data_IF_781389229031
#
_entry.id   IF_781389229031
#
_cell.length_a   1.000
_cell.length_b   1.000
_cell.length_c   1.000
_cell.angle_alpha   90.00
_cell.angle_beta   90.00
_cell.angle_gamma   90.00
#
_symmetry.space_group_name_H-M   'P 1'
#
loop_
_entity.id
_entity.type
_entity.pdbx_description
1 polymer ?
#
# COMPACT_ATOMS: atom_id res chain seq x y z
N UNK A 1 -14.84 25.77 3.20
CA UNK A 1 -13.22 26.62 2.37
C UNK A 1 -11.83 26.26 3.24
N UNK A 2 -12.33 26.69 4.64
CA UNK A 2 -11.25 26.78 5.51
C UNK A 2 -9.93 25.77 5.91
N UNK A 3 -9.94 24.56 5.46
CA UNK A 3 -9.53 23.12 5.81
C UNK A 3 -8.63 22.69 4.62
N UNK A 4 -8.38 23.63 3.22
CA UNK A 4 -7.87 23.30 2.23
C UNK A 4 -6.35 24.06 2.41
N UNK A 5 -6.34 25.42 3.01
CA UNK A 5 -5.52 26.35 3.59
C UNK A 5 -4.82 25.53 4.44
N UNK A 6 -4.81 24.28 5.82
CA UNK A 6 -4.21 23.97 6.75
C UNK A 6 -4.13 22.92 6.69
N UNK A 7 -4.36 21.96 5.60
CA UNK A 7 -4.24 20.54 5.07
C UNK A 7 -3.30 21.08 3.78
N UNK A 8 -3.12 22.08 4.09
CA UNK A 8 -1.89 22.50 2.32
C UNK A 8 -0.58 22.75 3.46
N UNK A 9 -0.89 23.96 4.64
CA UNK A 9 0.14 23.99 5.20
C UNK A 9 0.65 23.20 5.90
N UNK A 10 0.31 22.30 6.42
CA UNK A 10 0.63 20.88 7.47
C UNK A 10 1.70 20.07 6.36
N UNK A 11 0.79 19.56 4.83
CA UNK A 11 1.47 18.82 4.48
C UNK A 11 2.80 19.91 3.71
N UNK A 12 2.55 20.92 3.14
CA UNK A 12 3.96 21.72 2.64
C UNK A 12 5.27 21.82 4.38
N UNK A 13 4.65 21.97 5.36
CA UNK A 13 5.35 22.11 6.53
C UNK A 13 6.54 20.99 6.36
N UNK A 14 5.86 20.07 6.65
CA UNK A 14 6.24 18.36 6.82
C UNK A 14 7.23 17.81 5.01
N UNK A 15 6.85 18.72 4.18
CA UNK A 15 7.45 18.13 3.08
C UNK A 15 9.11 19.27 3.10
N UNK A 16 8.71 20.46 3.56
CA UNK A 16 10.04 20.75 3.69
C UNK A 16 11.04 20.90 4.88
N UNK A 17 10.25 20.31 5.86
CA UNK A 17 10.93 19.59 6.67
C UNK A 17 12.14 18.54 6.33
N UNK A 18 11.25 17.42 5.28
CA UNK A 18 11.93 16.32 4.79
C UNK A 18 13.26 16.71 3.66
N UNK A 19 12.66 18.02 3.19
CA UNK A 19 13.68 18.61 1.98
C UNK A 19 15.05 19.17 2.91
N UNK A 20 14.80 19.65 3.74
CA UNK A 20 15.81 20.50 4.62
C UNK A 20 16.67 19.39 5.16
N UNK A 21 16.14 18.28 5.71
CA UNK A 21 16.90 16.93 6.23
C UNK A 21 17.73 16.37 5.27
N UNK A 22 16.95 16.36 4.08
CA UNK A 22 17.84 15.13 3.34
C UNK A 22 18.79 16.39 2.37
N UNK A 23 18.68 17.64 2.72
CA UNK A 23 19.80 18.59 1.93
C UNK A 23 20.92 18.27 3.38
N UNK A 24 20.61 18.61 4.55
CA UNK A 24 21.47 19.32 5.42
C UNK A 24 22.48 17.55 5.40
N UNK A 25 21.56 16.35 5.28
CA UNK A 25 22.42 15.18 5.21
C UNK A 25 23.68 15.13 4.61
N UNK A 26 22.70 15.18 3.29
CA UNK A 26 23.78 15.51 2.07
C UNK A 26 25.37 16.02 2.12
N UNK A 27 24.96 17.67 2.20
CA UNK A 27 25.92 18.63 2.76
C UNK A 27 26.76 18.06 3.42
N UNK A 28 26.66 17.39 5.03
CA UNK A 28 27.33 16.88 6.09
C UNK A 28 27.94 15.74 6.08
N UNK A 29 27.38 14.79 4.76
CA UNK A 29 28.37 13.33 4.17
C UNK A 29 29.21 14.33 3.35
N UNK A 30 29.41 14.93 2.43
CA UNK A 30 30.11 15.81 1.20
C UNK A 30 31.41 16.25 2.20
N UNK A 31 30.74 17.03 3.43
CA UNK A 31 31.77 17.51 4.32
C UNK A 31 32.82 16.75 5.16
N UNK A 32 32.37 15.47 5.38
CA UNK A 32 33.05 14.12 5.72
C UNK A 32 33.96 13.23 4.62
N UNK A 33 33.88 13.85 3.52
CA UNK A 33 34.20 12.90 2.81
C UNK A 33 33.75 11.94 2.13
N UNK A 34 32.66 11.08 2.88
CA UNK A 34 32.71 10.22 1.98
C UNK A 34 31.41 10.69 0.79
N UNK A 35 30.99 9.15 -0.46
CA UNK A 35 30.63 9.77 -1.59
C UNK A 35 29.33 9.83 -1.12
N UNK A 36 28.37 10.75 -1.88
CA UNK A 36 26.96 11.23 -1.90
C UNK A 36 26.32 9.43 -1.57
N UNK A 37 25.40 9.44 -1.01
CA UNK A 37 24.48 8.10 -0.82
C UNK A 37 23.24 7.66 -1.37
N UNK A 38 23.09 9.23 -2.27
CA UNK A 38 21.91 9.19 -2.86
C UNK A 38 21.98 9.51 -4.51
N UNK A 39 20.97 9.06 -5.28
CA UNK A 39 21.04 9.26 -6.59
C UNK A 39 20.30 10.00 -6.65
N UNK A 40 20.38 11.36 -6.29
CA UNK A 40 19.99 13.06 -6.01
C UNK A 40 21.38 13.87 -5.69
N UNK A 41 21.50 14.58 -6.92
CA UNK A 41 22.89 15.79 -6.81
C UNK A 41 22.50 16.95 -5.64
N UNK A 42 23.83 17.30 -4.70
CA UNK A 42 23.31 18.40 -4.13
C UNK A 42 22.54 19.85 -5.23
N UNK A 43 22.61 20.34 -5.98
CA UNK A 43 22.06 20.79 -6.72
C UNK A 43 20.00 20.29 -6.73
N UNK A 44 20.01 19.08 -6.91
CA UNK A 44 18.89 18.90 -7.26
C UNK A 44 17.68 18.95 -5.31
N UNK A 45 19.02 18.98 -4.66
CA UNK A 45 18.74 18.93 -2.89
C UNK A 45 18.53 20.14 -2.67
N UNK A 46 19.03 20.78 -2.98
CA UNK A 46 19.26 22.62 -2.83
C UNK A 46 18.05 23.63 -3.59
N UNK A 47 17.60 22.76 -4.60
CA UNK A 47 16.79 23.24 -5.56
C UNK A 47 14.96 22.96 -4.89
N UNK A 48 14.87 21.47 -4.44
CA UNK A 48 13.75 21.16 -3.31
C UNK A 48 13.48 21.80 -2.13
N UNK A 49 14.45 21.70 -1.79
CA UNK A 49 14.91 22.69 -0.26
C UNK A 49 14.25 23.94 -0.40
N UNK A 50 14.90 25.07 -1.25
CA UNK A 50 14.75 26.41 -1.93
C UNK A 50 12.89 26.26 -2.14
N UNK A 51 12.53 25.57 -3.37
CA UNK A 51 11.29 25.73 -3.72
C UNK A 51 10.28 25.58 -2.17
N UNK A 52 10.37 24.60 -1.39
CA UNK A 52 9.68 24.24 -0.23
C UNK A 52 9.52 25.14 0.68
N UNK A 53 10.74 26.13 1.17
CA UNK A 53 11.07 27.22 1.64
C UNK A 53 10.45 28.55 1.15
N UNK A 54 10.29 28.85 -0.12
CA UNK A 54 9.43 29.73 -0.95
C UNK A 54 7.83 29.07 -0.71
N UNK A 55 6.99 27.95 -0.89
CA UNK A 55 5.81 27.88 -0.77
C UNK A 55 5.25 27.76 0.71
N UNK A 56 6.51 28.46 2.11
CA UNK A 56 6.02 27.94 3.32
C UNK A 56 5.93 29.96 3.29
N UNK A 57 7.10 30.25 2.78
CA UNK A 57 6.72 31.71 2.53
C UNK A 57 5.70 32.32 2.13
N UNK A 58 4.69 31.97 0.92
CA UNK A 58 3.78 32.46 0.21
C UNK A 58 2.73 31.69 0.87
N UNK A 59 2.62 30.65 1.68
CA UNK A 59 1.89 30.27 2.78
C UNK A 59 1.78 31.49 3.90
N UNK A 60 2.68 31.56 4.54
CA UNK A 60 2.44 32.53 5.76
C UNK A 60 2.32 33.58 5.56
N UNK A 61 2.25 34.29 4.24
CA UNK A 61 2.00 36.04 3.72
C UNK A 61 -0.18 35.60 3.33
N UNK A 62 -0.40 34.52 3.91
CA UNK A 62 -1.57 34.48 3.16
C UNK A 62 -2.63 33.92 4.73
N UNK A 63 -4.15 34.34 4.23
CA UNK A 63 -5.08 34.41 5.95
C UNK A 63 -6.07 33.09 5.30
N UNK A 64 -6.34 32.63 6.04
CA UNK A 64 -7.18 31.37 6.00
C UNK A 64 -8.44 31.60 4.88
N UNK A 65 -8.69 32.91 4.86
CA UNK A 65 -9.71 33.49 4.51
C UNK A 65 -9.65 33.82 2.65
N UNK A 66 -8.12 33.74 2.14
CA UNK A 66 -7.71 34.48 0.96
C UNK A 66 -7.07 33.16 0.46
N UNK A 67 -7.08 32.22 0.57
CA UNK A 67 -6.37 31.42 0.68
C UNK A 67 -7.10 30.12 -0.49
N UNK A 68 -6.76 30.62 -2.05
CA UNK A 68 -6.90 29.71 -2.89
C UNK A 68 -5.43 29.01 -3.61
N UNK A 69 -5.61 27.90 -4.09
CA UNK A 69 -4.24 27.67 -4.96
C UNK A 69 -4.31 28.64 -5.97
N UNK A 70 -4.79 28.83 -6.77
CA UNK A 70 -4.44 29.76 -8.18
C UNK A 70 -4.15 30.97 -7.08
N UNK A 71 -4.35 31.77 -5.94
CA UNK A 71 -3.87 32.84 -5.63
C UNK A 71 -2.55 32.75 -5.35
N UNK A 72 -2.44 31.23 -4.12
CA UNK A 72 -0.91 30.95 -4.09
C UNK A 72 -0.07 30.59 -4.95
N UNK A 73 -0.26 29.95 -6.19
CA UNK A 73 0.38 29.87 -7.39
C UNK A 73 0.79 30.87 -8.24
N UNK A 74 0.12 31.90 -7.69
CA UNK A 74 0.22 33.68 -8.71
C UNK A 74 1.17 34.39 -7.79
N UNK A 75 0.82 34.10 -6.58
CA UNK A 75 2.08 34.94 -5.39
C UNK A 75 2.77 34.26 -5.30
N UNK A 76 3.48 33.37 -5.92
CA UNK A 76 4.93 32.39 -6.28
C UNK A 76 5.23 32.76 -7.47
N UNK A 77 4.42 32.69 -8.27
CA UNK A 77 4.99 33.26 -10.21
C UNK A 77 5.24 34.54 -10.31
N UNK A 78 4.91 35.35 -9.35
CA UNK A 78 5.86 37.16 -9.08
C UNK A 78 7.05 37.24 -8.95
N UNK A 79 7.74 36.21 -8.15
CA UNK A 79 8.47 35.79 -7.62
C UNK A 79 9.77 34.56 -7.61
N UNK A 80 9.02 33.78 -8.48
CA UNK A 80 9.75 32.13 -8.72
C UNK A 80 10.02 32.15 -10.36
N UNK A 81 11.02 31.28 -10.80
CA UNK A 81 11.37 30.77 -11.99
C UNK A 81 10.31 29.25 -11.95
N UNK A 82 10.49 29.50 -13.99
CA UNK A 82 8.88 28.92 -14.18
C UNK A 82 9.78 27.38 -13.48
N UNK A 83 10.81 26.78 -13.42
CA UNK A 83 11.60 25.72 -13.33
C UNK A 83 10.43 25.32 -11.98
N UNK A 84 10.73 26.25 -11.09
CA UNK A 84 10.44 26.30 -9.51
C UNK A 84 8.84 26.25 -9.79
N UNK A 85 8.04 27.07 -10.64
CA UNK A 85 6.49 27.15 -10.37
C UNK A 85 6.09 25.26 -11.29
N UNK A 86 6.65 24.82 -12.03
CA UNK A 86 6.70 23.21 -11.76
C UNK A 86 6.62 22.55 -11.10
N UNK A 87 7.72 22.31 -9.76
CA UNK A 87 7.99 22.34 -8.96
C UNK A 87 6.81 21.94 -8.26
N UNK A 88 6.44 23.71 -8.17
CA UNK A 88 5.15 23.85 -6.97
C UNK A 88 4.06 23.36 -7.78
N UNK A 89 3.85 23.45 -8.57
CA UNK A 89 2.44 22.59 -9.43
C UNK A 89 2.23 20.85 -8.81
N UNK A 90 3.37 20.67 -9.16
CA UNK A 90 3.81 19.16 -8.69
C UNK A 90 3.78 18.91 -7.47
N UNK A 91 4.07 19.73 -6.53
CA UNK A 91 3.65 19.75 -5.20
C UNK A 91 2.27 19.57 -5.17
N UNK A 92 1.48 21.04 -5.07
CA UNK A 92 0.39 21.08 -4.58
C UNK A 92 -0.60 20.18 -5.31
N UNK A 93 -0.68 19.66 -6.71
CA UNK A 93 -1.18 18.36 -7.65
C UNK A 93 -1.31 17.14 -6.87
N UNK A 94 0.34 16.84 -6.01
CA UNK A 94 0.29 15.55 -5.06
C UNK A 94 -0.45 15.40 -3.62
N UNK A 95 -0.60 16.65 -3.32
CA UNK A 95 -2.22 17.01 -2.38
C UNK A 95 -2.76 16.98 -2.52
N UNK A 96 -3.92 15.97 -1.84
CA UNK A 96 -5.31 15.85 -2.52
C UNK A 96 -6.32 17.09 -1.87
N UNK A 97 -7.33 17.67 -2.72
CA UNK A 97 -8.44 18.67 -1.90
C UNK A 97 -9.32 17.45 -1.06
N UNK A 98 -10.08 18.45 -0.36
CA UNK A 98 -11.05 17.53 0.56
C UNK A 98 -11.97 16.63 -0.54
N UNK A 99 -12.23 17.24 -1.12
CA UNK A 99 -13.08 16.43 -2.27
C UNK A 99 -12.57 15.19 -2.83
N UNK A 100 -11.36 15.25 -3.04
CA UNK A 100 -10.65 14.02 -3.39
C UNK A 100 -10.71 13.19 -2.36
N UNK A 101 -10.03 13.60 -1.16
CA UNK A 101 -10.02 12.90 -0.11
C UNK A 101 -11.18 11.92 0.06
N UNK A 102 -12.32 12.54 0.40
CA UNK A 102 -13.57 11.96 0.46
C UNK A 102 -13.67 11.00 -1.05
N UNK A 103 -13.68 10.98 -2.36
CA UNK A 103 -14.30 11.04 -2.96
C UNK A 103 -13.59 9.76 -4.44
N UNK A 104 -11.80 9.63 -4.27
CA UNK A 104 -11.24 9.14 -5.18
C UNK A 104 -11.39 7.62 -4.74
N UNK A 105 -11.88 7.19 -5.85
CA UNK A 105 -11.01 5.71 -6.35
C UNK A 105 -10.41 5.45 -7.34
N UNK A 106 -9.56 4.45 -7.01
CA UNK A 106 -8.28 3.50 -7.81
C UNK A 106 -8.87 2.92 -9.38
N UNK A 107 -8.41 3.23 -10.19
CA UNK A 107 -9.14 2.26 -11.51
C UNK A 107 -8.28 1.04 -11.47
N UNK A 108 -7.31 0.94 -11.10
CA UNK A 108 -6.11 -0.16 -11.07
C UNK A 108 -5.44 -0.89 -9.70
N UNK A 109 -5.65 -1.71 -9.60
CA UNK A 109 -5.45 -2.52 -8.42
C UNK A 109 -3.79 -3.38 -8.26
N UNK A 110 -3.03 -3.17 -7.56
CA UNK A 110 -1.86 -3.52 -7.32
C UNK A 110 -1.86 -4.90 -6.50
N UNK A 111 -1.41 -6.07 -7.01
CA UNK A 111 -1.54 -7.01 -6.38
C UNK A 111 0.13 -8.19 -6.28
N UNK A 112 0.03 -7.95 -4.95
CA UNK A 112 1.99 -8.44 -4.73
C UNK A 112 1.48 -10.50 -4.95
N UNK A 113 2.63 -10.74 -5.98
CA UNK A 113 2.46 -12.02 -5.99
C UNK A 113 3.93 -12.95 -5.60
N UNK A 114 4.78 -12.46 -4.76
CA UNK A 114 6.21 -13.27 -4.27
C UNK A 114 5.19 -13.74 -3.00
N UNK A 115 6.35 -14.80 -3.13
CA UNK A 115 5.91 -16.08 -2.00
C UNK A 115 6.39 -15.44 -0.70
N UNK A 116 7.79 -14.43 -0.80
CA UNK A 116 7.99 -14.11 0.40
C UNK A 116 7.01 -12.84 0.69
N UNK A 117 6.09 -12.23 -0.08
CA UNK A 117 4.93 -10.92 0.64
C UNK A 117 4.25 -11.98 1.48
N UNK A 118 3.70 -12.73 0.84
CA UNK A 118 2.68 -14.03 1.21
C UNK A 118 2.57 -14.71 2.49
N UNK A 119 4.00 -14.85 2.45
CA UNK A 119 4.28 -16.05 4.09
C UNK A 119 4.02 -14.70 5.12
N UNK A 120 4.08 -13.25 5.06
CA UNK A 120 4.49 -12.34 6.23
C UNK A 120 3.28 -12.95 7.22
N UNK A 121 2.29 -13.36 7.12
CA UNK A 121 1.41 -13.69 8.30
C UNK A 121 1.72 -14.74 9.02
N UNK A 122 2.79 -15.70 8.63
CA UNK A 122 3.35 -16.67 9.09
C UNK A 122 4.23 -16.73 10.35
N UNK A 123 5.08 -15.24 9.87
CA UNK A 123 6.25 -14.45 10.52
C UNK A 123 5.94 -13.81 11.62
N UNK A 124 6.66 -14.64 13.02
CA UNK A 124 5.89 -13.55 14.01
C UNK A 124 6.66 -12.06 14.18
N UNK A 125 6.20 -11.41 14.73
CA UNK A 125 7.10 -9.76 14.91
C UNK A 125 7.71 -10.02 16.14
N UNK A 126 9.14 -9.56 15.88
CA UNK A 126 9.87 -9.70 17.16
C UNK A 126 10.52 -7.99 17.87
N UNK A 127 10.00 -8.07 19.14
CA UNK A 127 10.31 -7.22 19.76
C UNK A 127 11.52 -6.37 18.94
N UNK A 128 12.20 -5.33 19.55
CA UNK A 128 13.69 -4.43 18.94
C UNK A 128 14.82 -4.78 19.35
N UNK A 129 14.22 -5.23 21.16
CA UNK A 129 15.60 -5.71 21.78
C UNK A 129 15.97 -7.26 21.42
N UNK A 130 15.30 -7.79 20.42
CA UNK A 130 15.22 -9.12 20.12
C UNK A 130 15.88 -9.12 18.67
N UNK A 131 16.58 -10.64 18.50
CA UNK A 131 17.06 -10.98 17.33
C UNK A 131 15.77 -11.29 16.78
N UNK A 132 16.04 -10.66 14.70
CA UNK A 132 14.72 -10.38 14.67
C UNK A 132 14.67 -12.07 13.51
N UNK A 133 13.47 -13.04 14.20
CA UNK A 133 13.30 -14.44 13.74
C UNK A 133 13.17 -13.73 11.71
N UNK A 134 13.89 -14.72 11.12
CA UNK A 134 13.95 -14.95 9.74
C UNK A 134 13.27 -16.30 9.49
N UNK A 135 12.45 -15.90 8.43
CA UNK A 135 11.92 -17.39 7.74
C UNK A 135 12.38 -17.11 6.44
N UNK A 136 13.02 -18.49 5.95
CA UNK A 136 13.53 -18.52 4.65
C UNK A 136 12.70 -19.04 3.77
N UNK A 137 12.67 -18.50 2.56
CA UNK A 137 11.50 -18.70 1.50
C UNK A 137 12.32 -19.71 0.72
N UNK A 138 12.11 -20.42 0.10
CA UNK A 138 12.43 -21.10 -1.44
C UNK A 138 11.78 -20.61 -2.63
N UNK A 139 11.82 -19.94 -3.09
CA UNK A 139 11.10 -18.45 -4.33
C UNK A 139 11.66 -18.83 -5.45
N UNK A 140 12.86 -19.43 -5.52
CA UNK A 140 13.38 -20.18 -7.54
C UNK A 140 14.14 -21.24 -7.70
N UNK A 141 14.15 -22.32 -8.18
CA UNK A 141 15.15 -23.31 -8.85
C UNK A 141 15.17 -23.09 -10.11
N UNK A 142 16.79 -23.26 -10.51
CA UNK A 142 17.18 -23.20 -11.86
C UNK A 142 18.33 -24.73 -11.40
N UNK A 143 18.26 -25.45 -12.17
CA UNK A 143 19.22 -27.00 -12.78
C UNK A 143 19.64 -27.32 -11.48
N UNK A 144 18.86 -27.74 -10.30
CA UNK A 144 18.95 -28.22 -9.12
C UNK A 144 19.18 -26.96 -8.01
N UNK A 145 19.66 -26.23 -7.98
CA UNK A 145 20.50 -24.76 -7.24
C UNK A 145 18.71 -23.84 -7.00
N UNK A 146 18.77 -24.10 -5.07
CA UNK A 146 17.60 -23.33 -4.85
C UNK A 146 18.06 -21.91 -4.46
N UNK A 147 17.09 -21.16 -4.21
CA UNK A 147 17.39 -19.56 -3.78
C UNK A 147 16.74 -18.94 -2.86
N UNK A 148 17.22 -19.24 -1.56
CA UNK A 148 15.77 -18.29 -0.08
C UNK A 148 16.04 -17.12 -0.01
N UNK A 149 14.81 -16.26 0.33
CA UNK A 149 14.69 -15.35 0.64
C UNK A 149 14.31 -15.23 2.24
N UNK A 150 15.04 -14.56 2.51
CA UNK A 150 15.18 -14.38 4.65
C UNK A 150 14.40 -13.18 4.53
N UNK A 151 13.12 -13.65 5.44
CA UNK A 151 12.49 -12.33 5.65
C UNK A 151 12.09 -12.07 6.97
N UNK A 152 12.04 -11.36 7.35
CA UNK A 152 12.13 -10.61 9.09
C UNK A 152 11.13 -9.36 9.76
N UNK A 153 10.10 -9.89 10.41
CA UNK A 153 9.67 -8.44 10.66
C UNK A 153 9.76 -8.49 12.19
N UNK A 154 10.20 -6.81 12.72
CA UNK A 154 10.38 -5.80 13.71
C UNK A 154 9.37 -4.98 14.11
N UNK A 155 9.28 -5.05 15.73
CA UNK A 155 8.23 -4.05 16.18
C UNK A 155 8.99 -2.87 16.39
N UNK A 156 8.93 -1.34 16.71
CA UNK A 156 10.00 -0.14 16.35
C UNK A 156 9.59 0.10 18.04
N UNK A 157 8.23 -0.18 18.16
CA UNK A 157 7.54 -0.07 19.37
C UNK A 157 6.96 -1.52 20.40
N UNK A 158 6.53 -1.55 21.61
CA UNK A 158 5.87 -2.26 21.63
C UNK A 158 4.87 -2.77 20.73
N UNK A 159 5.00 -4.43 20.72
CA UNK A 159 4.09 -5.02 19.15
C UNK A 159 2.77 -4.68 19.61
N UNK A 160 2.00 -4.13 18.37
CA UNK A 160 0.45 -3.75 18.65
C UNK A 160 -0.39 -5.44 18.49
N UNK A 161 0.26 -6.29 17.68
CA UNK A 161 0.16 -7.33 17.15
C UNK A 161 1.13 -8.30 17.18
N UNK A 162 1.23 -9.66 17.70
CA UNK A 162 2.31 -10.37 17.86
C UNK A 162 2.39 -11.46 16.54
N UNK A 163 1.61 -11.17 15.50
CA UNK A 163 2.02 -11.70 13.58
C UNK A 163 1.18 -10.28 13.18
N UNK A 164 1.67 -10.13 11.98
CA UNK A 164 0.14 -9.75 10.65
C UNK A 164 -0.88 -10.54 10.36
N UNK A 165 -1.66 -10.35 10.17
CA UNK A 165 -2.60 -10.86 9.14
C UNK A 165 -3.26 -11.02 7.96
N UNK A 166 -4.13 -12.28 7.63
CA UNK A 166 -4.05 -11.66 5.82
C UNK A 166 -4.56 -10.58 5.72
N UNK A 167 -5.60 -9.70 6.53
CA UNK A 167 -6.08 -8.53 6.61
C UNK A 167 -5.09 -7.52 5.96
N UNK A 168 -4.18 -7.58 6.82
CA UNK A 168 -2.66 -6.50 7.06
C UNK A 168 -2.42 -6.09 5.55
N UNK A 169 -1.78 -7.41 5.06
CA UNK A 169 -1.45 -7.45 3.69
C UNK A 169 -2.58 -7.22 2.53
N UNK A 170 -3.94 -7.30 2.92
CA UNK A 170 -4.64 -6.90 2.15
C UNK A 170 -5.03 -4.93 1.97
N UNK A 171 -4.77 -4.72 2.93
CA UNK A 171 -4.57 -3.28 3.57
C UNK A 171 -3.26 -2.46 2.71
N UNK A 172 -2.09 -3.87 3.43
CA UNK A 172 -1.11 -2.99 2.70
C UNK A 172 -0.93 -3.27 0.65
N UNK A 173 -1.87 -4.26 0.36
CA UNK A 173 -1.77 -4.08 -0.98
C UNK A 173 -2.75 -3.20 -1.63
N UNK A 174 -4.13 -2.61 -0.91
CA UNK A 174 -4.35 -1.54 -0.84
C UNK A 174 -4.26 -0.19 -1.31
N UNK A 175 -3.02 0.05 0.31
CA UNK A 175 -2.43 1.15 0.23
C UNK A 175 -1.15 1.53 -0.73
N UNK A 176 -0.78 0.21 -1.65
CA UNK A 176 0.13 0.16 -2.01
C UNK A 176 -0.19 0.64 -3.87
N UNK A 177 -1.91 0.17 -3.99
CA UNK A 177 -2.16 0.60 -5.28
C UNK A 177 -2.97 1.98 -5.48
N UNK A 178 -3.05 2.53 -4.10
CA UNK A 178 -3.07 3.80 -4.23
C UNK A 178 -1.79 4.88 -4.27
N UNK A 179 -0.56 4.57 -3.93
CA UNK A 179 0.76 4.85 -4.00
C UNK A 179 1.18 4.93 -5.44
N UNK A 180 0.32 3.43 -6.13
CA UNK A 180 1.34 3.30 -7.45
C UNK A 180 0.26 4.24 -8.16
N UNK A 181 -1.11 4.35 -7.69
CA UNK A 181 -1.60 5.39 -8.67
C UNK A 181 -1.44 7.09 -8.92
N UNK A 182 -0.39 7.26 -8.00
CA UNK A 182 0.42 8.04 -8.06
C UNK A 182 0.04 9.22 -6.98
N UNK A 183 -1.23 8.28 -6.34
CA UNK A 183 -1.69 9.35 -5.00
C UNK A 183 -0.52 9.03 -3.29
N UNK A 184 -0.22 10.12 -3.14
CA UNK A 184 0.42 9.55 -1.84
C UNK A 184 -0.12 9.94 -0.40
N UNK A 185 -1.24 10.32 -0.70
CA UNK A 185 -2.04 11.01 0.06
C UNK A 185 -3.41 10.57 0.12
N UNK A 186 -3.62 9.71 1.25
CA UNK A 186 -5.16 8.96 1.10
C UNK A 186 -5.58 9.15 2.69
N UNK A 187 -7.03 9.01 2.67
CA UNK A 187 -8.09 8.90 3.74
C UNK A 187 -8.63 7.11 4.31
N UNK A 188 -8.75 7.01 5.24
CA UNK A 188 -9.27 5.75 5.50
C UNK A 188 -10.41 5.35 4.73
N UNK A 189 -11.56 5.98 4.24
CA UNK A 189 -12.44 6.14 3.64
C UNK A 189 -12.05 5.86 2.04
N UNK A 190 -10.84 6.10 1.31
CA UNK A 190 -10.14 5.81 0.38
C UNK A 190 -9.59 4.47 0.07
N UNK A 191 -8.93 4.33 1.28
CA UNK A 191 -8.35 3.20 0.79
C UNK A 191 -9.40 2.23 1.54
N UNK A 192 -10.35 2.15 2.50
CA UNK A 192 -11.41 0.91 2.27
C UNK A 192 -11.87 1.12 0.93
N UNK A 193 -12.49 1.79 0.30
CA UNK A 193 -13.05 2.00 -1.03
C UNK A 193 -11.84 1.13 -2.29
N UNK A 194 -10.82 0.91 -2.16
CA UNK A 194 -9.58 0.88 -3.18
C UNK A 194 -9.49 -0.75 -2.65
N UNK A 195 -9.41 -1.28 -0.78
CA UNK A 195 -9.52 -2.21 -0.59
C UNK A 195 -10.48 -3.27 -0.81
N UNK A 196 -11.96 -2.14 -0.79
CA UNK A 196 -13.43 -3.67 -1.27
C UNK A 196 -13.67 -3.36 -3.02
N UNK A 197 -12.71 -2.21 -3.84
CA UNK A 197 -13.06 -2.25 -5.19
C UNK A 197 -14.24 -1.37 -5.51
N UNK A 198 -15.01 -0.34 -4.38
CA UNK A 198 -16.17 0.44 -4.31
C UNK A 198 -16.10 1.78 -4.87
N UNK A 199 -16.58 1.78 -5.93
CA UNK A 199 -16.73 3.23 -6.60
C UNK A 199 -16.39 4.45 -5.66
N UNK A 200 -16.21 5.52 -5.65
CA UNK A 200 -15.73 6.82 -5.35
C UNK A 200 -17.06 7.50 -4.35
N UNK A 201 -17.98 7.27 -4.97
CA UNK A 201 -19.46 7.58 -4.11
C UNK A 201 -20.26 6.50 -3.42
N UNK A 202 -20.23 5.20 -3.39
CA UNK A 202 -19.91 4.49 -2.70
C UNK A 202 -19.94 4.61 -1.11
N UNK A 203 -21.47 4.50 -0.30
CA UNK A 203 -21.52 4.47 1.19
C UNK A 203 -20.64 3.69 1.42
N UNK A 204 -19.96 3.57 2.82
CA UNK A 204 -19.24 3.12 3.54
C UNK A 204 -20.10 2.73 4.44
N UNK A 205 -20.77 0.68 4.29
CA UNK A 205 -21.56 0.53 5.24
C UNK A 205 -21.31 -0.29 6.55
N UNK A 206 -19.71 -0.76 6.22
CA UNK A 206 -18.77 -2.02 7.26
C UNK A 206 -18.16 -0.32 8.30
N UNK A 207 -18.68 0.43 9.27
CA UNK A 207 -17.83 0.71 10.39
C UNK A 207 -16.92 -0.55 10.82
N UNK A 208 -17.35 -1.61 11.55
CA UNK A 208 -16.41 -2.34 12.37
C UNK A 208 -14.91 -3.20 10.96
N UNK A 209 -15.18 -3.23 9.49
CA UNK A 209 -14.00 -3.40 8.54
C UNK A 209 -13.78 -1.89 8.34
N UNK A 210 -13.94 -0.70 8.55
CA UNK A 210 -13.20 0.67 8.39
C UNK A 210 -11.91 1.01 10.01
N UNK A 211 -12.50 0.47 10.84
CA UNK A 211 -11.65 0.51 12.41
C UNK A 211 -10.61 -0.73 12.29
N UNK A 212 -11.20 -1.84 11.72
CA UNK A 212 -10.42 -2.76 11.34
C UNK A 212 -8.83 -2.43 10.45
N UNK A 213 -9.49 -1.51 9.25
CA UNK A 213 -8.61 -1.09 8.27
C UNK A 213 -7.46 0.28 9.09
N UNK A 214 -8.24 1.19 10.28
CA UNK A 214 -7.45 1.86 10.83
C UNK A 214 -6.08 1.19 11.45
N UNK A 215 -6.65 -0.06 12.15
CA UNK A 215 -5.74 -0.87 13.10
C UNK A 215 -4.98 -1.55 12.07
N UNK A 216 -5.21 -1.98 11.16
CA UNK A 216 -4.16 -2.61 10.42
C UNK A 216 -3.02 -1.77 9.97
N UNK A 217 -3.22 -0.04 9.55
CA UNK A 217 -2.74 0.95 9.13
C UNK A 217 -1.61 1.31 10.53
N UNK A 218 -2.36 1.28 11.60
CA UNK A 218 -1.46 1.34 13.02
C UNK A 218 -0.25 0.01 12.87
N UNK A 219 -0.39 -1.22 12.72
CA UNK A 219 0.23 -2.34 12.91
C UNK A 219 1.32 -2.39 11.84
N UNK A 220 1.20 -1.68 10.23
CA UNK A 220 1.39 -1.56 9.06
C UNK A 220 2.68 -0.37 9.42
N UNK A 221 2.57 0.60 10.10
CA UNK A 221 3.21 1.75 10.38
C UNK A 221 4.19 1.46 11.43
N UNK A 222 3.89 1.00 12.47
CA UNK A 222 5.03 0.39 13.38
C UNK A 222 5.79 -0.78 13.03
N UNK A 223 5.47 -1.46 12.17
CA UNK A 223 6.36 -2.81 11.99
C UNK A 223 7.36 -2.23 11.19
N UNK A 224 8.70 -2.85 10.84
CA UNK A 224 9.97 -3.33 10.14
C UNK A 224 9.92 -4.34 9.27
N UNK A 225 10.15 -4.37 7.93
CA UNK A 225 10.27 -5.48 7.52
C UNK A 225 11.86 -5.64 6.46
N UNK A 226 12.45 -6.63 6.50
CA UNK A 226 13.87 -6.97 5.90
C UNK A 226 13.69 -8.02 5.41
N UNK A 227 13.52 -7.64 3.66
CA UNK A 227 13.37 -8.81 2.90
C UNK A 227 14.74 -9.19 1.99
N UNK A 228 15.94 -10.33 2.64
CA UNK A 228 17.48 -10.05 1.83
C UNK A 228 17.17 -11.15 0.89
N UNK A 229 17.32 -10.62 -0.44
CA UNK A 229 16.98 -11.61 -1.09
C UNK A 229 18.42 -11.78 -2.41
N UNK A 230 19.44 -11.71 -1.59
CA UNK A 230 20.90 -11.94 -2.00
C UNK A 230 21.09 -13.07 -2.88
N UNK A 231 20.85 -14.19 -2.43
CA UNK A 231 20.97 -15.59 -2.96
C UNK A 231 19.78 -15.49 -3.92
N UNK A 232 18.67 -15.22 -4.08
CA UNK A 232 17.96 -14.51 -5.14
C UNK A 232 18.15 -13.85 -6.07
N UNK A 233 18.99 -13.00 -6.40
CA UNK A 233 19.55 -12.05 -6.86
C UNK A 233 20.52 -12.29 -7.64
N UNK A 234 21.88 -13.53 -6.86
CA UNK A 234 23.10 -14.22 -7.12
C UNK A 234 22.48 -15.27 -8.15
N UNK A 235 21.21 -16.02 -8.06
CA UNK A 235 20.81 -17.03 -9.10
C UNK A 235 19.92 -16.23 -10.18
N UNK A 236 19.25 -15.21 -10.69
CA UNK A 236 19.15 -14.36 -10.97
C UNK A 236 20.07 -13.87 -12.30
N UNK A 237 21.20 -13.24 -11.43
CA UNK A 237 22.44 -12.29 -12.24
C UNK A 237 23.12 -13.57 -12.88
N UNK A 238 22.88 -14.74 -12.84
CA UNK A 238 23.77 -15.92 -13.46
C UNK A 238 22.88 -15.35 -14.94
N UNK A 239 21.53 -15.13 -15.34
CA UNK A 239 20.52 -14.86 -16.33
C UNK A 239 20.44 -13.32 -17.00
N UNK A 240 21.44 -12.92 -16.80
CA UNK A 240 21.86 -11.66 -17.43
C UNK A 240 21.23 -10.30 -16.54
N UNK A 241 20.62 -10.62 -15.29
CA UNK A 241 19.28 -9.88 -15.06
C UNK A 241 20.50 -9.55 -13.59
N UNK A 242 20.95 -7.77 -14.05
CA UNK A 242 21.52 -7.03 -12.98
C UNK A 242 20.38 -6.45 -12.31
N UNK A 243 20.71 -7.06 -10.32
CA UNK A 243 19.64 -6.44 -9.53
C UNK A 243 20.33 -5.35 -9.01
N UNK A 244 19.95 -3.82 -8.95
CA UNK A 244 20.44 -2.32 -8.28
C UNK A 244 20.42 -2.90 -6.71
N UNK A 245 19.48 -3.53 -6.27
CA UNK A 245 19.41 -4.20 -4.68
C UNK A 245 19.31 -5.12 -4.59
N UNK A 246 19.99 -5.61 -3.25
CA UNK A 246 19.05 -7.47 -2.86
C UNK A 246 18.47 -7.09 -1.58
N UNK A 247 18.90 -6.49 -0.72
CA UNK A 247 18.04 -6.19 0.55
C UNK A 247 17.24 -4.74 0.37
N UNK A 248 15.27 -4.79 0.77
CA UNK A 248 14.89 -4.37 1.06
C UNK A 248 14.05 -3.82 2.42
N UNK A 249 14.70 -3.06 3.05
CA UNK A 249 14.10 -3.08 4.80
C UNK A 249 13.78 -1.52 4.90
N UNK A 250 13.06 -1.25 5.94
CA UNK A 250 12.18 -0.49 6.29
C UNK A 250 11.09 -0.61 6.97
N UNK A 251 10.04 0.25 6.92
CA UNK A 251 8.66 -0.07 7.91
C UNK A 251 7.82 -0.56 6.59
N UNK A 252 6.68 -1.25 6.83
CA UNK A 252 5.81 -1.86 6.10
C UNK A 252 4.95 -1.05 4.98
N UNK A 253 4.66 0.28 5.89
CA UNK A 253 3.73 1.34 5.10
C UNK A 253 3.88 2.29 5.44
N UNK A 254 5.85 3.08 5.23
CA UNK A 254 6.31 4.28 5.13
C UNK A 254 5.63 5.65 5.33
N UNK A 255 4.90 5.48 6.58
CA UNK A 255 3.46 6.84 5.95
C UNK A 255 3.65 7.12 7.46
N UNK A 256 2.74 8.98 7.14
CA UNK A 256 2.89 9.80 8.38
C UNK A 256 0.97 9.58 8.37
N UNK A 257 0.58 9.65 9.71
CA UNK A 257 -0.87 9.98 10.01
C UNK A 257 -0.84 11.41 9.74
N UNK A 258 -1.72 12.49 8.93
CA UNK A 258 -2.51 13.66 9.27
C UNK A 258 -3.68 13.57 9.58
N UNK A 259 -3.79 14.62 10.78
CA UNK A 259 -5.90 15.07 11.29
C UNK A 259 -5.60 15.92 10.20
N UNK A 260 -7.11 15.74 10.01
CA UNK A 260 -8.21 16.52 8.51
C UNK A 260 -9.21 16.96 9.42
N UNK A 261 -9.55 18.18 10.00
CA UNK A 261 -11.11 18.48 10.65
C UNK A 261 -11.99 19.63 9.57
N UNK A 262 -12.86 19.31 9.14
CA UNK A 262 -14.19 19.68 8.25
C UNK A 262 -15.03 20.61 8.99
N UNK A 263 -14.79 21.88 8.97
CA UNK A 263 -15.61 22.70 9.67
C UNK A 263 -16.92 23.38 8.85
N UNK A 264 -18.00 23.66 9.32
CA UNK A 264 -18.93 24.44 8.56
C UNK A 264 -19.33 25.44 9.71
N UNK A 265 -18.90 26.49 9.35
CA UNK A 265 -19.04 28.17 10.75
C UNK A 265 -18.03 27.63 11.76
N UNK A 266 -18.16 28.09 12.40
CA UNK A 266 -17.75 27.51 13.60
C UNK A 266 -17.68 25.59 14.55
N UNK A 267 -18.84 25.55 13.80
CA UNK A 267 -18.91 23.75 14.12
C UNK A 267 -18.07 22.61 13.26
N UNK A 268 -17.63 22.10 14.08
CA UNK A 268 -16.66 20.72 13.44
C UNK A 268 -17.79 19.68 12.60
N UNK A 269 -17.78 20.00 11.17
CA UNK A 269 -18.79 19.32 10.00
C UNK A 269 -18.09 17.94 10.12
N UNK A 270 -16.71 17.42 10.12
CA UNK A 270 -16.50 16.10 9.78
C UNK A 270 -15.32 16.38 9.78
N UNK A 271 -14.18 14.93 10.31
CA UNK A 271 -13.49 14.53 10.94
C UNK A 271 -12.49 13.39 9.64
N UNK A 272 -11.61 13.50 9.15
CA UNK A 272 -11.00 12.55 8.43
C UNK A 272 -9.64 12.25 8.95
N UNK A 273 -9.24 11.07 8.91
CA UNK A 273 -7.57 10.29 9.84
C UNK A 273 -7.16 9.83 8.03
N UNK A 274 -5.83 10.84 7.85
CA UNK A 274 -5.61 10.77 6.32
C UNK A 274 -4.24 10.27 7.03
N UNK A 275 -3.44 9.39 5.73
CA UNK A 275 -2.48 9.60 5.96
C UNK A 275 -1.75 10.06 4.18
N UNK A 276 -0.31 9.97 4.59
CA UNK A 276 0.75 10.30 3.38
C UNK A 276 2.17 9.18 3.61
N UNK A 277 1.86 8.43 2.70
CA UNK A 277 2.94 7.68 2.19
C UNK A 277 4.20 8.63 1.84
N UNK A 278 5.50 7.94 2.68
CA UNK A 278 6.79 8.99 2.54
C UNK A 278 7.79 8.23 1.24
N UNK A 279 7.91 6.81 1.37
CA UNK A 279 8.53 6.01 0.63
C UNK A 279 7.59 5.09 -0.23
N UNK A 280 8.61 4.81 -0.92
CA UNK A 280 8.32 2.96 -1.76
C UNK A 280 7.70 2.00 -0.68
N UNK A 281 6.90 0.97 -0.44
CA UNK A 281 7.13 0.04 0.64
C UNK A 281 7.89 -1.25 0.37
N UNK A 282 8.68 -1.36 0.82
CA UNK A 282 9.72 -1.90 0.52
C UNK A 282 9.29 -3.36 0.15
N UNK A 283 8.38 -4.36 0.48
CA UNK A 283 7.75 -5.22 -0.06
C UNK A 283 6.89 -5.07 -1.57
N UNK A 284 6.68 -3.69 -1.77
CA UNK A 284 5.91 -3.45 -3.23
C UNK A 284 7.41 -3.14 -4.13
N UNK A 285 8.57 -2.44 -3.36
CA UNK A 285 9.59 -2.25 -4.23
C UNK A 285 10.43 -3.63 -4.36
N UNK A 286 10.85 -4.67 -3.88
CA UNK A 286 11.08 -6.37 -3.86
C UNK A 286 10.01 -6.42 -4.98
N UNK A 287 8.77 -6.66 -4.81
CA UNK A 287 7.89 -6.85 -5.03
C UNK A 287 8.03 -6.51 -7.49
N UNK A 288 8.24 -5.34 -7.42
CA UNK A 288 8.25 -4.42 -8.71
C UNK A 288 9.69 -5.26 -9.24
N UNK A 289 11.16 -4.90 -8.29
CA UNK A 289 12.36 -5.85 -8.86
C UNK A 289 12.31 -6.89 -9.34
N UNK A 290 11.71 -7.55 -8.78
CA UNK A 290 11.71 -9.06 -9.12
C UNK A 290 10.22 -9.41 -10.40
N UNK A 291 9.55 -8.45 -10.63
CA UNK A 291 8.48 -8.30 -11.92
C UNK A 291 7.55 -9.13 -11.68
N UNK A 292 7.35 -9.10 -10.30
CA UNK A 292 5.85 -10.44 -9.28
C UNK A 292 4.92 -9.05 -8.48
N UNK A 293 4.57 -8.13 -9.86
CA UNK A 293 3.41 -7.37 -9.39
C UNK A 293 2.19 -7.58 -10.73
N UNK A 294 1.04 -8.19 -10.37
CA UNK A 294 0.06 -8.03 -11.04
C UNK A 294 -0.98 -6.59 -10.77
N UNK A 295 -1.18 -6.07 -12.08
CA UNK A 295 -2.07 -5.09 -12.22
C UNK A 295 -3.62 -5.25 -12.29
N UNK A 296 -4.59 -5.58 -11.58
CA UNK A 296 -6.01 -5.71 -12.28
C UNK A 296 -6.66 -4.84 -12.30
N UNK A 297 -8.14 -4.74 -12.86
CA UNK A 297 -9.09 -4.03 -13.07
C UNK A 297 -9.35 -3.49 -11.42
N UNK A 298 -9.65 -2.78 -11.29
CA UNK A 298 -10.65 -2.57 -9.76
C UNK A 298 -11.60 -2.92 -9.30
N UNK A 299 -12.46 -3.02 -10.39
CA UNK A 299 -13.87 -3.88 -10.51
C UNK A 299 -13.58 -5.46 -9.73
N UNK A 300 -12.24 -6.11 -10.00
CA UNK A 300 -11.85 -7.45 -9.50
C UNK A 300 -11.65 -7.45 -8.19
N UNK A 301 -11.95 -6.32 -7.45
CA UNK A 301 -11.64 -6.44 -5.98
C UNK A 301 -13.17 -5.87 -5.71
N UNK A 302 -13.83 -5.76 -6.44
CA UNK A 302 -15.42 -5.91 -6.23
C UNK A 302 -15.95 -7.03 -5.52
N UNK A 303 -16.57 -6.69 -3.84
CA UNK A 303 -17.77 -8.02 -3.54
C UNK A 303 -18.85 -8.18 -4.33
N UNK A 304 -19.52 -9.12 -4.75
CA UNK A 304 -20.93 -8.88 -5.17
C UNK A 304 -21.64 -8.96 -4.92
N UNK A 305 -22.72 -8.77 -5.61
CA UNK A 305 -24.09 -7.82 -4.87
C UNK A 305 -24.48 -9.59 -3.74
N UNK A 306 -24.98 -9.05 -2.52
CA UNK A 306 -25.50 -9.35 -0.82
C UNK A 306 -23.93 -10.19 -0.47
N UNK A 307 -22.19 -9.87 -0.91
CA UNK A 307 -21.39 -10.07 -0.34
C UNK A 307 -20.71 -9.11 0.74
N UNK A 308 -21.28 -8.86 2.07
CA UNK A 308 -20.90 -7.88 2.90
C UNK A 308 -19.36 -7.85 2.42
N UNK A 309 -18.97 -6.18 2.74
CA UNK A 309 -17.39 -6.32 2.88
C UNK A 309 -16.50 -6.49 4.15
N UNK A 310 -16.80 -7.55 4.95
CA UNK A 310 -16.00 -7.93 5.95
C UNK A 310 -14.91 -8.35 6.25
N UNK A 311 -13.88 -8.50 6.80
CA UNK A 311 -12.90 -9.08 7.47
C UNK A 311 -11.95 -10.15 6.46
N UNK A 312 -13.44 -11.55 7.09
CA UNK A 312 -13.43 -12.65 5.97
C UNK A 312 -13.48 -12.70 5.13
N UNK A 313 -14.67 -11.81 4.08
CA UNK A 313 -14.67 -12.03 2.74
C UNK A 313 -13.64 -10.94 2.17
N UNK A 314 -12.97 -10.33 2.40
CA UNK A 314 -12.26 -9.44 2.09
C UNK A 314 -10.81 -10.54 1.74
N UNK A 315 -10.34 -11.36 3.08
CA UNK A 315 -9.26 -12.45 2.98
C UNK A 315 -9.76 -13.51 2.24
N UNK A 316 -10.66 -14.00 2.16
CA UNK A 316 -11.12 -15.12 1.23
C UNK A 316 -10.96 -14.22 -0.47
N UNK A 317 -11.31 -13.50 -0.36
CA UNK A 317 -10.98 -12.72 -2.20
C UNK A 317 -9.28 -12.60 -2.21
N UNK A 318 -8.66 -12.18 -1.44
CA UNK A 318 -7.46 -11.63 -1.90
C UNK A 318 -6.61 -13.03 -1.60
N UNK A 319 -6.68 -13.50 -0.89
CA UNK A 319 -6.12 -14.68 -0.90
C UNK A 319 -6.05 -15.82 -2.11
N UNK A 320 -7.55 -16.00 -2.71
CA UNK A 320 -8.11 -16.17 -4.27
C UNK A 320 -8.06 -15.79 -5.12
N UNK A 321 -7.38 -14.58 -5.51
CA UNK A 321 -7.11 -14.05 -6.46
C UNK A 321 -4.98 -14.53 -6.29
N UNK A 322 -4.66 -14.42 -5.28
CA UNK A 322 -3.21 -15.04 -5.28
C UNK A 322 -3.17 -16.39 -5.84
N UNK A 323 -3.91 -16.91 -5.67
CA UNK A 323 -3.69 -18.78 -5.71
C UNK A 323 -3.94 -18.71 -7.06
N UNK A 324 -5.00 -17.83 -7.96
CA UNK A 324 -5.21 -17.47 -9.14
C UNK A 324 -4.21 -16.98 -10.07
N UNK A 325 -3.42 -15.80 -9.78
CA UNK A 325 -2.40 -15.36 -10.08
C UNK A 325 -1.09 -16.51 -10.33
N UNK A 326 -0.86 -17.21 -8.84
CA UNK A 326 0.47 -18.04 -8.68
C UNK A 326 0.00 -19.44 -9.95
N UNK A 327 -1.31 -19.45 -10.14
CA UNK A 327 -1.26 -21.00 -10.82
C UNK A 327 -2.20 -20.60 -12.17
N UNK A 328 -2.07 -19.11 -12.71
CA UNK A 328 -3.08 -19.14 -13.94
C UNK A 328 -2.03 -20.11 -15.04
N UNK A 329 -3.00 -20.90 -15.74
CA UNK A 329 -2.27 -21.55 -16.93
C UNK A 329 -1.82 -23.00 -16.31
N UNK A 330 -1.90 -23.40 -14.93
CA UNK A 330 -0.83 -24.53 -14.55
C UNK A 330 -1.74 -25.97 -14.49
N UNK A 331 -3.24 -25.77 -14.01
CA UNK A 331 -4.06 -26.85 -14.05
C UNK A 331 -4.08 -27.01 -12.74
N UNK A 332 -4.21 -26.04 -11.54
CA UNK A 332 -4.26 -26.07 -10.31
C UNK A 332 -5.20 -26.87 -9.65
N UNK A 333 -5.12 -26.89 -8.50
CA UNK A 333 -6.49 -27.45 -7.30
C UNK A 333 -6.21 -26.62 -6.43
N UNK A 334 -7.40 -26.34 -5.85
CA UNK A 334 -7.51 -25.41 -4.63
C UNK A 334 -8.57 -26.29 -3.85
N UNK A 335 -8.07 -26.62 -2.31
CA UNK A 335 -9.13 -27.33 -1.45
C UNK A 335 -9.61 -26.00 -0.84
N UNK A 336 -11.20 -25.79 0.00
CA UNK A 336 -11.49 -25.24 0.43
C UNK A 336 -11.15 -25.20 1.87
N UNK A 337 -10.26 -26.08 1.81
CA UNK A 337 -9.58 -26.11 3.96
C UNK A 337 -8.88 -25.27 3.76
N UNK A 338 -7.86 -25.82 2.76
CA UNK A 338 -6.77 -24.58 2.12
C UNK A 338 -6.62 -23.57 2.10
N UNK A 339 -8.06 -23.06 1.17
CA UNK A 339 -8.16 -21.33 1.14
C UNK A 339 -8.41 -20.67 2.48
N UNK A 340 -9.33 -21.38 3.25
CA UNK A 340 -9.61 -21.04 4.43
C UNK A 340 -8.46 -20.67 5.40
N UNK A 341 -7.49 -21.85 5.93
CA UNK A 341 -6.63 -22.02 6.74
C UNK A 341 -5.48 -20.80 6.07
N UNK A 342 -5.52 -20.51 4.73
CA UNK A 342 -4.12 -19.64 4.19
C UNK A 342 -5.00 -18.14 4.03
N UNK A 343 -6.40 -18.01 4.40
CA UNK A 343 -6.78 -16.66 4.26
C UNK A 343 -7.60 -16.34 5.70
N UNK A 344 -6.91 -17.33 6.83
CA UNK A 344 -6.85 -16.52 8.53
C UNK A 344 -8.54 -17.20 8.84
N UNK A 345 -9.23 -18.01 8.23
CA UNK A 345 -10.57 -17.63 8.49
C UNK A 345 -10.24 -19.09 9.40
N UNK A 346 -11.47 -18.54 10.92
CA UNK A 346 -11.21 -20.03 11.98
C UNK A 346 -12.71 -21.25 11.00
N UNK A 347 -12.11 -22.01 10.88
CA UNK A 347 -12.87 -23.20 10.51
C UNK A 347 -13.09 -24.31 11.91
N UNK A 348 -12.90 -23.74 12.73
CA UNK A 348 -13.75 -24.90 13.69
C UNK A 348 -14.97 -24.63 13.69
N UNK A 349 -15.89 -23.42 13.40
CA UNK A 349 -17.15 -22.95 13.45
C UNK A 349 -18.03 -23.43 12.07
N UNK A 350 -18.66 -24.59 12.34
CA UNK A 350 -19.15 -25.04 10.60
C UNK A 350 -20.03 -24.09 10.17
N UNK A 351 -20.49 -23.23 10.56
CA UNK A 351 -21.71 -21.86 10.16
C UNK A 351 -20.42 -21.47 9.41
N UNK A 352 -19.15 -20.70 9.77
CA UNK A 352 -18.63 -19.86 9.31
C UNK A 352 -18.09 -20.76 7.85
N UNK A 353 -18.01 -21.71 8.16
CA UNK A 353 -17.10 -22.54 6.75
C UNK A 353 -18.06 -22.65 5.48
N UNK A 354 -19.21 -22.73 6.14
CA UNK A 354 -20.65 -22.65 5.38
C UNK A 354 -20.81 -21.36 4.45
N UNK A 355 -20.87 -20.51 5.49
CA UNK A 355 -20.78 -18.91 5.14
C UNK A 355 -19.70 -18.85 3.75
N UNK A 356 -18.63 -19.13 4.26
CA UNK A 356 -17.38 -18.76 3.32
C UNK A 356 -17.01 -19.72 2.31
N UNK A 357 -17.69 -20.58 2.46
CA UNK A 357 -17.99 -21.52 0.94
C UNK A 357 -19.35 -20.93 -0.09
N UNK A 358 -20.24 -20.49 0.12
CA UNK A 358 -20.98 -19.50 -0.53
C UNK A 358 -20.31 -18.25 -0.99
N UNK A 359 -19.65 -17.30 -0.06
CA UNK A 359 -18.59 -16.31 -0.76
C UNK A 359 -17.43 -16.51 -1.44
N UNK A 360 -16.91 -17.84 -1.72
CA UNK A 360 -16.00 -18.56 -2.75
C UNK A 360 -16.66 -18.39 -3.76
N UNK A 361 -17.89 -19.30 -3.96
CA UNK A 361 -18.64 -19.70 -4.81
C UNK A 361 -19.73 -17.99 -5.53
N UNK A 362 -19.84 -17.11 -5.00
CA UNK A 362 -20.12 -15.91 -5.79
C UNK A 362 -18.88 -14.80 -6.14
N UNK A 363 -17.88 -15.26 -5.33
CA UNK A 363 -16.73 -14.46 -6.15
C UNK A 363 -16.39 -15.16 -7.17
N UNK A 364 -16.03 -16.25 -7.63
CA UNK A 364 -15.89 -17.24 -8.75
C UNK A 364 -17.02 -16.98 -10.03
N UNK A 365 -18.12 -17.17 -9.94
CA UNK A 365 -19.22 -16.29 -10.49
C UNK A 365 -18.72 -15.02 -11.04
N UNK A 366 -19.09 -14.09 -10.27
CA UNK A 366 -18.93 -12.69 -10.10
C UNK A 366 -17.42 -12.83 -11.42
N UNK A 367 -16.58 -13.01 -11.20
CA UNK A 367 -15.17 -12.93 -11.89
C UNK A 367 -15.76 -13.30 -13.20
N UNK A 368 -16.49 -14.96 -13.63
CA UNK A 368 -16.69 -15.18 -14.66
C UNK A 368 -17.58 -13.90 -15.39
N UNK A 369 -18.71 -13.58 -14.60
CA UNK A 369 -19.17 -12.10 -15.54
C UNK A 369 -19.08 -11.08 -15.86
N UNK A 370 -17.37 -10.79 -15.13
CA UNK A 370 -17.07 -10.05 -15.74
C UNK A 370 -15.88 -9.77 -16.19
N UNK A 371 -15.51 -11.12 -16.98
CA UNK A 371 -14.40 -11.77 -17.52
C UNK A 371 -13.55 -11.93 -17.30
N UNK A 372 -12.93 -11.67 -16.12
CA UNK A 372 -11.47 -11.68 -15.40
C UNK A 372 -11.41 -13.04 -15.55
N UNK A 373 -11.90 -14.30 -15.18
CA UNK A 373 -11.55 -15.89 -15.45
C UNK A 373 -11.99 -16.05 -16.96
N UNK A 374 -11.27 -17.33 -17.47
CA UNK A 374 -12.12 -17.49 -18.56
C UNK A 374 -13.24 -18.05 -18.30
N UNK A 375 -14.13 -18.49 -19.08
CA UNK A 375 -16.00 -18.94 -18.65
C UNK A 375 -15.60 -20.44 -18.76
N UNK A 376 -14.77 -21.70 -19.18
CA UNK A 376 -14.43 -22.51 -19.17
C UNK A 376 -13.39 -23.47 -17.92
N UNK A 377 -13.58 -22.27 -17.30
CA UNK A 377 -12.69 -22.48 -16.12
C UNK A 377 -14.09 -23.07 -14.92
N UNK A 378 -13.79 -24.44 -15.05
CA UNK A 378 -14.83 -25.61 -14.10
C UNK A 378 -14.70 -25.39 -13.19
N UNK A 379 -15.05 -24.78 -12.22
CA UNK A 379 -15.33 -24.40 -10.55
C UNK A 379 -16.84 -25.69 -10.50
N UNK A 380 -16.00 -27.19 -10.69
CA UNK A 380 -16.45 -28.08 -10.27
C UNK A 380 -16.39 -28.08 -8.84
N UNK A 381 -17.99 -27.27 -8.42
CA UNK A 381 -17.68 -27.48 -6.88
C UNK A 381 -18.79 -28.73 -6.84
N UNK A 382 -18.10 -29.85 -6.60
CA UNK A 382 -18.55 -31.19 -6.49
C UNK A 382 -19.08 -31.02 -5.04
N UNK A 383 -20.57 -31.45 -4.92
CA UNK A 383 -20.94 -31.26 -3.88
C UNK A 383 -19.91 -32.44 -2.62
N UNK A 384 -19.26 -33.20 -2.76
CA UNK A 384 -18.36 -34.12 -1.68
C UNK A 384 -17.58 -33.75 -2.26
N UNK A 385 -15.95 -33.38 -2.73
CA UNK A 385 -14.69 -32.98 -2.85
C UNK A 385 -14.36 -31.61 -2.50
N UNK A 386 -15.38 -30.37 -2.50
CA UNK A 386 -14.48 -29.13 -1.90
C UNK A 386 -13.50 -28.27 -2.32
N UNK A 387 -13.08 -28.72 -4.25
CA UNK A 387 -12.31 -28.36 -4.71
C UNK A 387 -12.51 -27.19 -5.83
N UNK A 388 -11.60 -26.52 -5.95
CA UNK A 388 -11.51 -25.12 -7.23
C UNK A 388 -10.35 -25.83 -7.82
N UNK A 389 -11.22 -25.75 -9.11
CA UNK A 389 -9.96 -25.92 -10.70
C UNK A 389 -9.62 -24.63 -10.94
N UNK A 390 -8.34 -24.39 -10.97
CA UNK A 390 -7.84 -23.03 -11.29
C UNK A 390 -7.15 -23.59 -12.73
N UNK A 391 -7.65 -22.76 -13.93
CA UNK A 391 -6.92 -23.07 -15.36
C UNK A 391 -6.45 -22.02 -15.34
#
# INVERSE_FOLDING_TARGET
MHNEYELITKSIATAADAARQAFYEEVAALSLGKPSAGKRNLQQLLKEHLTMTVLEVALGTMTEKDFTREKLLKAIAENASEDTLQIVRKVLKSIPTPETLMAGSIKKSVHMIPKAVNVLPKIPITPKEEPAATAAVTVARNRGKEAAVYVGLRAELAPIAPRLTVFDLSVMQAAASIYASGTKTFSSNQLYRALTGADAHTRITSKATLEAVKKSLDTLQATIITIDAEQQAALRGYKGYAWNKSTFKGYMLPMTKLETAYYSGNKLAASCDCWRILATPPALEYATTIKQVATIPQKVKRLPKGVSATVNNICIRDTLLYYIHLNRGKGAKLNYSTLFEAAGVDTSNRDTCYKMRKVTRALLKYWQEIGFMPGETDVITGDKNDTIYIS
#
